data_IF_817589481642
#
_entry.id   IF_817589481642
#
_cell.length_a   1.000
_cell.length_b   1.000
_cell.length_c   1.000
_cell.angle_alpha   90.00
_cell.angle_beta   90.00
_cell.angle_gamma   90.00
#
_symmetry.space_group_name_H-M   'P 1'
#
loop_
_entity.id
_entity.type
_entity.pdbx_description
1 polymer ?
#
# COMPACT_ATOMS: atom_id res chain seq x y z
N UNK A 1 -26.94 -23.32 26.84
CA UNK A 1 -26.19 -23.87 25.61
C UNK A 1 -27.32 -22.78 24.57
N UNK A 2 -26.18 -21.75 24.24
CA UNK A 2 -26.02 -20.10 23.61
C UNK A 2 -27.05 -20.29 22.35
N UNK A 3 -28.14 -19.90 21.40
CA UNK A 3 -29.07 -20.00 20.67
C UNK A 3 -28.61 -18.86 19.46
N UNK A 4 -27.95 -17.81 19.93
CA UNK A 4 -27.58 -16.92 19.10
C UNK A 4 -26.56 -17.33 18.24
N UNK A 5 -26.44 -18.12 17.06
CA UNK A 5 -25.51 -17.70 16.10
C UNK A 5 -25.37 -16.41 15.35
N UNK A 6 -23.95 -15.58 16.02
CA UNK A 6 -24.29 -14.42 14.64
C UNK A 6 -24.27 -14.46 13.49
N UNK A 7 -25.13 -14.44 12.77
CA UNK A 7 -24.98 -14.33 11.25
C UNK A 7 -24.03 -13.37 10.76
N UNK A 8 -22.66 -13.65 10.61
CA UNK A 8 -22.02 -12.65 10.44
C UNK A 8 -22.06 -12.27 8.74
N UNK A 9 -23.27 -11.24 8.45
CA UNK A 9 -22.97 -10.64 6.94
C UNK A 9 -21.81 -10.04 6.76
N UNK A 10 -21.63 -10.58 5.59
CA UNK A 10 -20.21 -10.45 5.06
C UNK A 10 -20.84 -9.68 3.63
N UNK A 11 -20.17 -9.05 2.90
CA UNK A 11 -20.23 -8.32 1.52
C UNK A 11 -18.96 -9.33 0.64
N UNK A 12 -19.48 -9.56 -0.33
CA UNK A 12 -18.19 -9.99 -1.31
C UNK A 12 -17.56 -8.23 -2.46
N UNK A 13 -16.29 -8.59 -2.07
CA UNK A 13 -15.28 -7.61 -2.62
C UNK A 13 -16.29 -7.34 -3.69
N UNK A 14 -16.50 -6.20 -4.42
CA UNK A 14 -16.99 -6.02 -5.68
C UNK A 14 -15.85 -5.40 -6.87
N UNK A 15 -15.96 -5.98 -8.24
CA UNK A 15 -14.99 -5.35 -8.82
C UNK A 15 -15.55 -4.68 -9.89
N UNK A 16 -15.54 -3.50 -10.23
CA UNK A 16 -16.18 -2.75 -10.76
C UNK A 16 -16.18 -2.32 -12.34
N UNK A 17 -14.97 -2.51 -12.33
CA UNK A 17 -13.88 -2.80 -13.80
C UNK A 17 -14.19 -3.65 -14.52
N UNK A 18 -14.34 -5.09 -13.45
CA UNK A 18 -14.09 -6.83 -14.24
C UNK A 18 -12.87 -7.17 -14.95
N UNK A 19 -11.77 -6.11 -14.53
CA UNK A 19 -10.61 -6.64 -14.71
C UNK A 19 -9.39 -7.41 -14.39
N UNK A 20 -10.31 -8.52 -13.08
CA UNK A 20 -10.01 -8.81 -12.20
C UNK A 20 -8.59 -8.71 -11.18
N UNK A 21 -8.45 -7.40 -11.46
CA UNK A 21 -7.76 -6.40 -10.50
C UNK A 21 -7.87 -6.87 -8.69
N UNK A 22 -9.01 -7.09 -8.58
CA UNK A 22 -9.61 -7.49 -7.09
C UNK A 22 -8.75 -8.93 -7.08
N UNK A 23 -8.55 -10.08 -7.22
CA UNK A 23 -7.98 -11.20 -7.80
C UNK A 23 -6.12 -11.04 -7.59
N UNK A 24 -6.28 -9.79 -8.34
CA UNK A 24 -4.22 -9.85 -8.33
C UNK A 24 -4.17 -9.47 -6.85
N UNK A 25 -4.42 -8.29 -6.34
CA UNK A 25 -4.69 -7.67 -5.05
C UNK A 25 -4.84 -8.72 -4.45
N UNK A 26 -5.72 -9.35 -4.21
CA UNK A 26 -5.71 -10.96 -3.22
C UNK A 26 -4.88 -11.94 -3.93
N UNK A 27 -3.83 -11.71 -4.39
CA UNK A 27 -2.77 -12.60 -4.55
C UNK A 27 -1.75 -12.27 -3.79
N UNK A 28 -1.30 -11.24 -4.27
CA UNK A 28 0.01 -10.02 -3.56
C UNK A 28 -0.19 -9.96 -1.81
N UNK A 29 -1.60 -10.16 -1.59
CA UNK A 29 -1.45 -10.23 0.33
C UNK A 29 -0.96 -11.60 0.60
N UNK A 30 -1.57 -12.53 -0.53
CA UNK A 30 -0.78 -13.70 0.36
C UNK A 30 0.76 -14.28 -0.31
N UNK A 31 1.29 -13.25 -0.97
CA UNK A 31 2.86 -13.67 -0.60
C UNK A 31 3.83 -13.32 0.64
N UNK A 32 4.47 -14.19 0.61
CA UNK A 32 5.15 -14.22 2.38
C UNK A 32 5.78 -12.76 2.63
N UNK A 33 6.17 -11.69 1.64
CA UNK A 33 6.77 -10.68 1.72
C UNK A 33 5.91 -9.58 1.10
N UNK A 34 4.49 -9.55 1.93
CA UNK A 34 3.59 -9.01 1.47
C UNK A 34 3.50 -8.15 2.63
N UNK A 35 3.61 -6.80 2.09
CA UNK A 35 3.28 -5.79 3.53
C UNK A 35 1.95 -5.35 3.93
N UNK A 36 1.91 -6.11 5.37
CA UNK A 36 0.16 -6.43 5.77
C UNK A 36 -0.17 -4.95 6.54
N UNK A 37 1.61 -4.05 7.53
CA UNK A 37 1.48 -2.98 8.27
C UNK A 37 2.11 -1.80 7.44
N UNK A 38 1.73 -0.52 8.02
CA UNK A 38 3.28 0.41 7.75
C UNK A 38 3.43 0.63 9.39
N UNK A 39 2.82 0.09 10.13
CA UNK A 39 3.09 0.10 11.59
C UNK A 39 4.30 -0.97 12.10
N UNK A 40 4.55 -1.83 11.22
CA UNK A 40 5.94 -2.72 11.36
C UNK A 40 7.59 -1.70 10.84
N UNK A 41 7.00 -0.75 10.48
CA UNK A 41 8.45 0.14 9.92
C UNK A 41 8.42 1.51 11.15
N UNK A 42 9.78 1.43 11.62
CA UNK A 42 10.10 2.58 12.56
C UNK A 42 9.77 4.09 11.61
N UNK A 43 9.30 4.90 12.42
CA UNK A 43 8.80 6.03 11.89
C UNK A 43 10.58 6.98 11.58
N UNK A 44 11.10 6.39 12.43
CA UNK A 44 12.40 7.33 12.76
C UNK A 44 13.08 6.83 11.14
N UNK A 45 13.17 5.36 11.23
CA UNK A 45 14.02 4.72 9.88
C UNK A 45 13.39 5.09 8.55
N UNK A 46 12.23 5.36 8.10
CA UNK A 46 11.41 6.09 6.80
C UNK A 46 11.37 7.34 6.74
N UNK A 47 12.08 8.09 8.01
CA UNK A 47 12.24 9.16 8.00
C UNK A 47 13.80 9.42 7.23
N UNK A 48 14.58 9.22 7.92
CA UNK A 48 15.73 9.16 7.42
C UNK A 48 16.21 8.56 5.98
N UNK A 49 15.83 7.28 5.02
CA UNK A 49 15.44 6.55 4.26
C UNK A 49 14.98 7.74 2.92
N UNK A 50 13.91 8.32 3.40
CA UNK A 50 12.77 9.63 2.69
C UNK A 50 13.99 10.92 2.36
N UNK A 51 14.76 10.72 3.83
CA UNK A 51 15.39 12.24 3.45
C UNK A 51 16.77 12.34 2.69
N UNK A 52 17.44 10.95 2.81
CA UNK A 52 18.20 10.59 1.78
C UNK A 52 17.77 10.63 -0.02
N UNK A 53 16.35 10.10 -0.14
CA UNK A 53 16.01 9.67 -1.41
C UNK A 53 15.81 11.41 -1.99
N UNK A 54 15.30 12.43 -0.82
CA UNK A 54 15.01 14.15 -0.95
C UNK A 54 16.04 14.33 -1.41
N UNK A 55 17.56 14.18 -0.69
CA UNK A 55 18.25 14.76 -0.72
C UNK A 55 19.31 14.36 -2.19
N UNK A 56 19.22 13.05 -2.15
CA UNK A 56 19.87 12.69 -4.18
C UNK A 56 19.38 13.37 -4.83
N UNK A 57 17.79 13.38 -5.06
CA UNK A 57 17.36 13.83 -6.00
C UNK A 57 17.54 15.32 -5.79
N UNK A 58 17.60 15.90 -4.66
CA UNK A 58 18.04 17.10 -5.12
C UNK A 58 19.41 17.89 -5.74
N UNK A 59 20.31 16.96 -5.85
CA UNK A 59 21.40 16.58 -6.56
C UNK A 59 21.26 16.94 -8.07
N UNK A 60 20.17 16.47 -8.42
CA UNK A 60 19.94 16.64 -9.97
C UNK A 60 19.87 18.27 -10.78
N UNK A 61 20.25 18.09 -11.56
CA UNK A 61 20.17 19.45 -11.93
C UNK A 61 18.88 20.19 -12.49
N UNK A 62 18.03 19.18 -12.58
CA UNK A 62 16.74 19.27 -13.39
C UNK A 62 15.53 18.35 -12.17
N UNK A 63 15.84 18.73 -10.70
CA UNK A 63 14.93 18.51 -10.07
C UNK A 63 13.87 19.58 -9.76
N UNK A 64 14.32 20.62 -10.11
CA UNK A 64 13.15 22.00 -9.68
C UNK A 64 13.08 22.30 -11.56
N UNK A 65 13.46 21.99 -12.41
CA UNK A 65 12.96 21.85 -13.90
C UNK A 65 11.30 21.42 -13.85
N UNK A 66 10.54 22.39 -13.26
CA UNK A 66 8.81 22.14 -13.46
C UNK A 66 8.23 22.87 -14.84
N UNK A 67 9.21 23.17 -15.76
CA UNK A 67 8.85 23.63 -16.80
C UNK A 67 8.45 22.72 -18.13
N UNK A 68 7.60 21.81 -17.88
CA UNK A 68 7.53 20.94 -18.98
C UNK A 68 5.66 21.53 -18.76
N UNK A 69 5.13 22.28 -19.68
CA UNK A 69 4.09 22.82 -20.68
C UNK A 69 4.16 22.52 -21.60
#
# INVERSE_FOLDING_TARGET
MSIFQRKTVTFDAVDPLGDGLGDDIAAERREADAITSLEDNDPADLAAFWGGVVDDAKKDQDWFDFSNE
#
